data_IF_654168805533
#
_entry.id   IF_654168805533
#
_cell.length_a   1.000
_cell.length_b   1.000
_cell.length_c   1.000
_cell.angle_alpha   90.00
_cell.angle_beta   90.00
_cell.angle_gamma   90.00
#
_symmetry.space_group_name_H-M   'P 1'
#
loop_
_entity.id
_entity.type
_entity.pdbx_description
1 polymer ?
#
# COMPACT_ATOMS: atom_id res chain seq x y z
N UNK A 1 26.66 -42.60 -6.30
CA UNK A 1 25.81 -41.69 -7.12
C UNK A 1 24.47 -41.30 -6.42
N UNK A 2 24.47 -41.61 -5.02
CA UNK A 2 23.30 -41.58 -4.01
C UNK A 2 23.75 -40.08 -3.30
N UNK A 3 25.09 -40.13 -3.23
CA UNK A 3 25.23 -38.85 -2.39
C UNK A 3 25.26 -37.59 -3.18
N UNK A 4 25.60 -37.82 -4.18
CA UNK A 4 26.24 -36.34 -5.29
C UNK A 4 24.65 -35.89 -5.53
N UNK A 5 23.71 -36.59 -5.48
CA UNK A 5 22.20 -36.30 -5.93
C UNK A 5 21.74 -35.33 -4.48
N UNK A 6 21.48 -35.87 -3.11
CA UNK A 6 21.52 -35.72 -1.93
C UNK A 6 22.24 -34.14 -1.48
N UNK A 7 23.75 -34.25 -2.33
CA UNK A 7 24.25 -32.51 -2.27
C UNK A 7 23.81 -31.57 -3.22
N UNK A 8 23.38 -31.54 -4.02
CA UNK A 8 22.60 -30.89 -4.95
C UNK A 8 20.87 -30.51 -5.10
N UNK A 9 20.15 -31.45 -4.29
CA UNK A 9 18.89 -31.11 -3.05
C UNK A 9 19.52 -30.22 -2.30
N UNK A 10 20.26 -30.29 -1.30
CA UNK A 10 20.45 -29.96 -0.35
C UNK A 10 20.75 -28.83 -0.38
N UNK A 11 22.00 -28.42 -1.38
CA UNK A 11 22.34 -27.05 -1.93
C UNK A 11 20.56 -26.17 -3.00
N UNK A 12 20.24 -26.78 -3.68
CA UNK A 12 18.60 -26.52 -4.33
C UNK A 12 17.73 -25.68 -3.15
N UNK A 13 17.71 -26.41 -1.55
CA UNK A 13 17.08 -26.48 -0.64
C UNK A 13 17.67 -25.36 0.17
N UNK A 14 19.16 -25.06 0.30
CA UNK A 14 20.23 -23.48 0.96
C UNK A 14 19.94 -22.30 0.30
N UNK A 15 19.61 -22.25 -1.28
CA UNK A 15 19.33 -21.24 -1.74
C UNK A 15 17.47 -21.35 -1.99
N UNK A 16 17.10 -22.05 -1.51
CA UNK A 16 15.44 -21.83 -1.19
C UNK A 16 15.75 -20.79 0.05
N UNK A 17 15.82 -19.25 0.15
CA UNK A 17 14.60 -18.51 0.92
C UNK A 17 15.72 -18.03 2.00
N UNK A 18 16.85 -17.14 1.54
CA UNK A 18 16.83 -15.69 2.08
C UNK A 18 15.79 -15.33 1.79
N UNK A 19 14.42 -15.15 2.65
CA UNK A 19 13.85 -14.04 3.05
C UNK A 19 13.55 -12.77 3.19
N UNK A 20 13.55 -12.08 1.65
CA UNK A 20 13.91 -10.68 1.78
C UNK A 20 13.48 -9.94 3.22
N UNK A 21 15.03 -9.53 4.03
CA UNK A 21 14.34 -8.45 4.60
C UNK A 21 13.13 -7.12 4.68
N UNK A 22 12.30 -7.12 5.17
CA UNK A 22 11.20 -5.96 5.21
C UNK A 22 12.88 -4.51 5.46
N UNK A 23 12.30 -3.79 4.44
CA UNK A 23 13.79 -2.50 5.07
C UNK A 23 12.70 -1.35 5.80
N UNK A 24 11.45 -1.06 5.78
CA UNK A 24 10.56 -0.28 6.37
C UNK A 24 9.18 -0.99 7.12
N UNK A 25 8.58 -1.12 8.14
CA UNK A 25 7.39 -1.60 8.62
C UNK A 25 6.51 -0.43 9.35
N UNK A 26 5.35 -0.08 8.35
CA UNK A 26 4.47 0.39 8.85
C UNK A 26 3.13 -0.31 9.45
N UNK A 27 2.13 0.26 10.25
CA UNK A 27 0.82 0.02 10.87
C UNK A 27 -0.18 0.93 10.34
N UNK A 28 -0.79 0.53 9.15
CA UNK A 28 -1.89 1.40 8.61
C UNK A 28 -3.22 1.04 9.26
N UNK A 29 -3.82 2.38 10.26
CA UNK A 29 -5.21 2.37 10.82
C UNK A 29 -5.82 3.05 9.97
N UNK A 30 -6.93 2.74 9.67
CA UNK A 30 -8.02 3.08 9.12
C UNK A 30 -8.69 4.24 10.72
N UNK A 31 -9.35 5.27 10.78
CA UNK A 31 -9.70 5.89 11.42
C UNK A 31 -11.22 5.13 11.41
N UNK A 32 -11.82 5.63 12.88
CA UNK A 32 -13.29 4.75 12.80
C UNK A 32 -13.94 6.29 12.28
N UNK A 33 -15.03 5.78 11.93
CA UNK A 33 -16.11 6.82 11.75
C UNK A 33 -16.76 7.24 12.89
N UNK A 34 -16.73 8.98 13.58
CA UNK A 34 -17.35 8.76 14.81
C UNK A 34 -18.39 9.34 13.79
N UNK A 35 -19.71 9.61 14.69
CA UNK A 35 -20.97 9.56 14.51
C UNK A 35 -20.84 11.53 14.30
N UNK A 36 -20.95 11.73 12.89
CA UNK A 36 -21.04 13.61 12.73
C UNK A 36 -19.83 14.11 12.63
N UNK A 37 -19.13 12.75 12.42
CA UNK A 37 -17.37 13.88 11.71
C UNK A 37 -16.99 12.45 10.19
N UNK A 38 -17.84 13.22 9.41
CA UNK A 38 -17.18 12.27 7.93
C UNK A 38 -15.70 12.61 7.44
N UNK A 39 -14.87 12.56 8.34
CA UNK A 39 -13.56 12.74 8.20
C UNK A 39 -12.88 11.15 8.04
N UNK A 40 -13.17 10.22 6.91
CA UNK A 40 -12.45 9.32 6.31
C UNK A 40 -11.45 9.23 6.51
N UNK A 41 -10.46 8.48 7.06
CA UNK A 41 -8.69 8.78 6.68
C UNK A 41 -8.13 7.59 7.56
N UNK A 42 -6.48 8.08 7.74
CA UNK A 42 -5.65 6.57 8.29
C UNK A 42 -4.97 7.44 8.51
N UNK A 43 -4.57 6.92 9.58
CA UNK A 43 -2.70 7.18 10.76
C UNK A 43 -1.98 5.49 10.21
N UNK A 44 -0.88 6.38 9.64
CA UNK A 44 0.36 5.51 9.87
C UNK A 44 1.14 5.65 10.63
N UNK A 45 1.34 4.78 11.34
CA UNK A 45 1.90 4.44 13.18
C UNK A 45 3.60 3.61 12.23
N UNK A 46 4.77 3.43 12.92
CA UNK A 46 5.84 2.63 13.34
C UNK A 46 5.42 1.51 13.31
N UNK A 47 6.26 0.11 13.18
CA UNK A 47 5.68 -1.04 12.99
C UNK A 47 5.62 -1.81 14.60
N UNK A 48 5.56 -0.64 15.44
CA UNK A 48 4.70 -1.50 17.15
C UNK A 48 3.80 -0.48 16.95
N UNK A 49 3.28 0.08 16.65
CA UNK A 49 2.09 1.05 16.58
C UNK A 49 2.27 2.07 17.96
N UNK A 50 3.38 2.43 18.20
CA UNK A 50 3.59 3.74 19.09
C UNK A 50 3.56 4.92 18.67
N UNK A 51 3.91 5.14 17.33
CA UNK A 51 4.38 6.55 16.74
C UNK A 51 3.35 6.97 15.90
N UNK A 52 2.86 8.09 15.60
CA UNK A 52 2.27 8.01 14.50
C UNK A 52 3.07 9.02 13.52
N UNK A 53 3.43 8.28 12.55
CA UNK A 53 4.33 9.26 11.70
C UNK A 53 3.72 10.02 10.54
N UNK A 54 2.91 9.76 9.81
CA UNK A 54 1.32 10.27 8.88
C UNK A 54 0.00 9.95 8.91
N UNK A 55 -0.42 11.33 8.44
CA UNK A 55 -2.07 10.95 8.24
C UNK A 55 -2.10 11.40 6.97
N UNK A 56 -3.07 10.86 6.34
CA UNK A 56 -3.85 10.35 5.17
C UNK A 56 -5.25 11.08 5.87
N UNK A 57 -5.46 12.30 4.77
CA UNK A 57 -6.86 12.91 5.03
C UNK A 57 -7.50 13.19 3.53
N UNK A 58 -8.92 12.75 3.74
CA UNK A 58 -9.82 12.59 2.62
C UNK A 58 -10.69 13.34 2.94
N UNK A 59 -11.09 14.28 2.06
CA UNK A 59 -12.09 15.21 1.51
C UNK A 59 -13.48 14.60 1.15
N UNK A 60 -14.67 15.24 1.83
CA UNK A 60 -15.78 13.78 1.76
C UNK A 60 -16.49 15.13 1.34
N UNK A 61 -17.51 14.87 0.27
CA UNK A 61 -18.55 14.13 -0.30
C UNK A 61 -18.08 13.09 -1.31
N UNK A 62 -17.42 13.26 -1.48
CA UNK A 62 -17.44 11.76 -2.89
C UNK A 62 -16.06 11.07 -2.87
N UNK A 63 -15.06 11.33 -2.06
CA UNK A 63 -14.08 10.79 -1.32
C UNK A 63 -12.64 11.08 -2.80
N UNK A 64 -12.97 11.87 -3.49
CA UNK A 64 -12.08 13.02 -4.91
C UNK A 64 -10.74 12.97 -4.58
N UNK A 65 -10.72 13.68 -2.97
CA UNK A 65 -9.04 13.63 -3.15
C UNK A 65 -8.86 13.00 -1.54
N UNK A 66 -7.62 12.73 -1.65
CA UNK A 66 -6.43 12.17 -0.46
C UNK A 66 -5.34 13.12 0.00
N UNK A 67 -4.69 14.02 1.04
CA UNK A 67 -4.09 14.34 0.99
C UNK A 67 -2.58 13.34 2.19
N UNK A 68 -1.43 13.35 1.88
CA UNK A 68 -0.53 13.10 3.00
C UNK A 68 0.04 14.13 3.58
N UNK A 69 0.05 14.14 5.10
CA UNK A 69 0.82 14.52 5.57
C UNK A 69 1.76 13.81 6.71
N UNK A 70 3.02 14.62 6.93
CA UNK A 70 3.82 14.20 8.01
C UNK A 70 3.36 14.85 9.17
N UNK A 71 2.78 14.07 10.36
CA UNK A 71 2.38 14.42 11.32
C UNK A 71 3.12 15.59 12.45
N UNK A 72 4.46 14.92 12.34
CA UNK A 72 5.33 16.00 13.20
C UNK A 72 5.45 17.35 12.76
N UNK A 73 5.87 17.67 11.30
CA UNK A 73 6.35 19.05 10.68
C UNK A 73 5.10 19.46 9.98
N UNK A 74 3.70 18.84 10.25
CA UNK A 74 2.46 19.13 9.33
C UNK A 74 2.38 19.56 7.86
N UNK A 75 3.55 19.18 7.26
CA UNK A 75 3.63 19.37 5.95
C UNK A 75 3.14 18.60 4.88
N UNK A 76 2.78 18.83 3.62
CA UNK A 76 2.27 18.24 2.81
C UNK A 76 2.64 17.53 2.08
N UNK A 77 3.28 16.26 1.96
CA UNK A 77 3.86 15.48 1.32
C UNK A 77 3.17 14.83 0.03
N UNK A 78 2.01 14.32 0.07
CA UNK A 78 1.50 14.02 -1.12
C UNK A 78 0.52 14.16 -1.24
N UNK A 79 -0.42 14.66 -2.51
CA UNK A 79 -1.95 14.63 -2.93
C UNK A 79 -2.24 13.80 -3.94
N UNK A 80 -3.90 13.08 -3.55
CA UNK A 80 -3.77 12.12 -4.52
C UNK A 80 -5.17 12.38 -4.96
N UNK A 81 -5.69 12.34 -6.20
CA UNK A 81 -7.02 12.89 -6.42
C UNK A 81 -7.29 12.33 -7.67
N UNK A 82 -8.96 11.96 -7.67
CA UNK A 82 -9.49 10.97 -8.85
C UNK A 82 -11.10 10.97 -8.44
N UNK A 83 -11.67 10.57 -9.45
CA UNK A 83 -12.97 9.94 -9.44
C UNK A 83 -13.09 8.70 -8.46
N UNK A 84 -13.55 8.50 -7.26
CA UNK A 84 -13.49 7.12 -6.64
C UNK A 84 -15.15 6.63 -6.27
N UNK A 85 -15.92 7.67 -7.69
CA UNK A 85 -17.44 6.80 -7.26
C UNK A 85 -17.33 5.48 -8.16
N UNK A 86 -18.28 4.52 -7.48
CA UNK A 86 -18.48 3.24 -7.87
C UNK A 86 -17.50 2.47 -8.32
N UNK A 87 -15.94 2.61 -9.39
CA UNK A 87 -15.46 1.81 -10.28
C UNK A 87 -14.18 3.11 -10.21
N UNK A 88 -13.31 3.22 -9.23
CA UNK A 88 -11.54 3.37 -9.03
C UNK A 88 -10.90 3.00 -10.42
N UNK A 89 -11.38 3.65 -11.41
CA UNK A 89 -10.45 3.36 -13.10
C UNK A 89 -9.15 3.78 -13.06
N UNK A 90 -9.12 5.00 -12.57
CA UNK A 90 -7.75 5.90 -12.61
C UNK A 90 -7.97 7.20 -11.74
N UNK A 91 -6.78 7.08 -11.43
CA UNK A 91 -6.44 7.41 -9.86
C UNK A 91 -4.77 8.81 -10.44
N UNK A 92 -4.84 10.00 -10.28
CA UNK A 92 -3.83 10.53 -10.08
C UNK A 92 -3.02 11.14 -8.87
N UNK A 93 -1.89 11.05 -8.67
CA UNK A 93 -1.09 11.64 -7.73
C UNK A 93 -0.27 12.52 -8.03
N UNK A 94 0.34 13.38 -6.91
CA UNK A 94 1.22 14.24 -6.72
C UNK A 94 2.31 14.17 -5.66
N UNK A 95 3.78 13.84 -5.96
CA UNK A 95 4.31 13.66 -4.49
C UNK A 95 4.82 15.17 -4.71
N UNK A 96 5.57 15.55 -3.45
CA UNK A 96 6.50 16.97 -3.16
C UNK A 96 7.59 16.60 -3.00
N UNK A 97 8.63 16.57 -3.59
CA UNK A 97 9.89 16.65 -3.20
C UNK A 97 10.53 17.84 -2.71
N UNK A 98 10.90 17.59 -1.36
CA UNK A 98 10.87 18.68 -0.68
C UNK A 98 12.60 19.30 -0.83
N UNK A 99 13.46 19.04 -1.53
CA UNK A 99 14.94 19.17 -1.88
C UNK A 99 14.76 19.76 -3.09
N UNK A 100 14.00 19.57 -4.13
CA UNK A 100 14.26 20.24 -5.00
C UNK A 100 12.85 21.25 -5.17
N UNK A 101 12.27 21.49 -4.05
CA UNK A 101 10.18 22.37 -4.33
C UNK A 101 9.83 21.95 -5.17
N UNK A 102 9.73 20.74 -5.71
CA UNK A 102 8.94 20.24 -7.24
C UNK A 102 7.75 19.15 -6.66
N UNK A 103 6.62 19.14 -7.62
CA UNK A 103 5.62 18.11 -7.40
C UNK A 103 6.18 17.24 -8.73
N UNK A 104 6.30 16.11 -8.32
CA UNK A 104 6.02 14.86 -9.61
C UNK A 104 5.16 14.26 -9.58
N UNK A 105 4.05 13.79 -10.81
CA UNK A 105 2.92 13.37 -10.80
C UNK A 105 3.30 11.60 -11.42
N UNK A 106 2.12 11.31 -11.14
CA UNK A 106 1.92 9.36 -11.33
C UNK A 106 0.52 9.60 -11.70
N UNK A 107 0.66 8.40 -11.45
CA UNK A 107 -1.08 7.72 -12.24
C UNK A 107 -1.23 6.33 -11.27
N UNK A 108 -2.79 5.93 -11.06
CA UNK A 108 -2.71 4.48 -10.29
C UNK A 108 -4.22 3.96 -11.19
N UNK A 109 -3.93 3.14 -12.24
CA UNK A 109 -4.85 2.34 -13.06
C UNK A 109 -5.51 1.33 -12.09
N UNK A 110 -6.62 0.54 -12.44
CA UNK A 110 -7.11 -0.36 -11.93
C UNK A 110 -7.43 -1.10 -13.31
N UNK A 111 -6.82 -3.35 -13.12
CA UNK A 111 -6.94 -3.84 -14.00
C UNK A 111 -7.88 -4.37 -13.39
N UNK A 112 -9.29 -4.99 -13.63
CA UNK A 112 -9.79 -5.45 -13.01
C UNK A 112 -10.11 -7.21 -13.84
N UNK A 113 -10.28 -8.09 -13.59
CA UNK A 113 -10.21 -9.89 -13.90
C UNK A 113 -11.08 -10.54 -13.12
N UNK A 114 -11.20 -11.18 -13.73
CA UNK A 114 -12.49 -12.07 -12.94
C UNK A 114 -12.40 -12.94 -11.61
N UNK A 115 -11.22 -13.09 -11.44
CA UNK A 115 -11.02 -13.58 -10.13
C UNK A 115 -9.68 -12.64 -9.28
N UNK A 116 -9.15 -11.45 -9.98
CA UNK A 116 -8.28 -10.98 -9.44
C UNK A 116 -8.82 -9.51 -9.87
N UNK A 117 -7.89 -8.71 -8.76
CA UNK A 117 -8.50 -7.11 -9.35
C UNK A 117 -6.61 -6.24 -9.04
N UNK A 118 -5.55 -6.05 -10.09
CA UNK A 118 -4.29 -5.99 -10.20
C UNK A 118 -4.56 -4.26 -10.34
N UNK A 119 -3.57 -3.31 -9.99
CA UNK A 119 -2.93 -1.98 -9.80
C UNK A 119 -2.27 -1.70 -10.54
N UNK A 120 -1.96 -1.00 -11.78
CA UNK A 120 -0.93 -0.46 -12.23
C UNK A 120 -0.44 1.01 -11.63
N UNK A 121 0.73 1.13 -10.90
CA UNK A 121 1.35 2.26 -10.55
C UNK A 121 2.61 2.86 -11.69
N UNK A 122 2.04 4.13 -11.88
CA UNK A 122 3.22 4.81 -13.16
C UNK A 122 3.96 6.02 -12.10
N UNK A 123 5.16 5.53 -12.34
CA UNK A 123 5.60 7.09 -11.72
C UNK A 123 7.28 7.19 -11.89
N UNK A 124 7.88 8.50 -12.50
CA UNK A 124 8.86 8.28 -12.57
C UNK A 124 9.73 7.33 -13.64
N UNK A 125 9.14 7.54 -14.70
CA UNK A 125 9.57 6.15 -15.21
C UNK A 125 9.51 4.62 -14.95
N UNK A 126 9.05 4.69 -13.41
CA UNK A 126 8.83 3.46 -13.33
C UNK A 126 7.56 2.64 -13.27
N UNK A 127 6.81 1.27 -13.33
CA UNK A 127 6.09 0.59 -13.65
C UNK A 127 6.18 -0.26 -12.42
N UNK A 128 4.89 -0.10 -11.19
CA UNK A 128 4.95 -1.06 -10.29
C UNK A 128 3.25 -2.05 -10.59
N UNK A 129 3.17 -3.14 -10.08
CA UNK A 129 1.95 -3.88 -10.39
C UNK A 129 1.74 -4.70 -9.16
N UNK A 130 1.03 -3.70 -8.28
CA UNK A 130 0.10 -4.02 -6.72
C UNK A 130 -0.72 -5.38 -7.13
N UNK A 131 -0.59 -6.30 -6.96
CA UNK A 131 -1.63 -7.69 -7.18
C UNK A 131 -2.91 -8.30 -5.96
N UNK A 132 -3.90 -7.70 -6.16
CA UNK A 132 -4.86 -8.47 -5.06
C UNK A 132 -6.01 -9.28 -5.72
N UNK A 133 -5.37 -11.01 -4.96
CA UNK A 133 -6.37 -11.65 -5.24
C UNK A 133 -7.93 -11.45 -4.09
N UNK A 134 -8.83 -12.09 -4.81
CA UNK A 134 -10.49 -11.44 -4.15
C UNK A 134 -10.67 -12.81 -2.89
N UNK A 135 -9.53 -13.65 -2.97
CA UNK A 135 -9.66 -14.69 -1.98
C UNK A 135 -8.59 -14.56 -0.51
N UNK A 136 -7.37 -12.86 -0.95
CA UNK A 136 -6.47 -13.14 0.43
C UNK A 136 -6.37 -11.72 0.27
N UNK A 137 -6.73 -11.76 1.96
CA UNK A 137 -6.17 -10.50 3.05
C UNK A 137 -4.79 -10.09 2.04
N UNK A 138 -3.67 -10.68 1.56
CA UNK A 138 -2.59 -9.61 1.30
C UNK A 138 -2.62 -9.73 -0.54
N UNK A 139 -1.80 -8.78 -0.74
CA UNK A 139 -0.94 -7.44 -1.59
C UNK A 139 0.27 -7.58 -1.53
N UNK A 140 1.12 -7.61 -2.51
CA UNK A 140 2.68 -7.67 -2.82
C UNK A 140 2.56 -6.97 -4.13
N UNK A 141 3.41 -6.39 -4.10
CA UNK A 141 3.46 -5.05 -5.55
C UNK A 141 4.99 -5.35 -5.68
N UNK A 142 5.19 -5.44 -6.81
CA UNK A 142 6.46 -5.92 -7.95
C UNK A 142 6.80 -4.12 -8.85
N UNK A 143 8.14 -4.40 -8.92
CA UNK A 143 8.17 -3.41 -10.37
C UNK A 143 8.39 -4.21 -11.33
N UNK A 144 7.52 -3.92 -12.20
CA UNK A 144 6.86 -4.39 -13.74
C UNK A 144 8.45 -5.29 -14.54
N UNK A 145 9.31 -4.11 -14.17
CA UNK A 145 10.23 -4.65 -15.69
C UNK A 145 11.64 -5.69 -14.95
N UNK A 146 11.77 -5.92 -13.57
CA UNK A 146 12.17 -6.61 -12.59
C UNK A 146 12.05 -7.88 -12.17
N UNK A 147 10.58 -7.72 -12.05
CA UNK A 147 9.80 -8.63 -10.83
C UNK A 147 10.03 -8.65 -9.54
N UNK A 148 10.77 -7.74 -8.88
CA UNK A 148 11.27 -7.48 -7.72
C UNK A 148 10.11 -6.83 -6.89
N UNK A 149 10.08 -8.13 -5.69
CA UNK A 149 8.90 -7.89 -4.54
C UNK A 149 9.22 -6.46 -4.01
N UNK A 150 8.79 -5.18 -4.25
CA UNK A 150 8.98 -4.14 -3.57
C UNK A 150 8.53 -3.60 -1.98
N UNK A 151 6.82 -4.48 -2.09
CA UNK A 151 6.06 -4.02 -0.81
C UNK A 151 5.10 -5.19 -0.83
N UNK A 152 4.61 -5.87 0.67
CA UNK A 152 3.58 -6.07 1.42
C UNK A 152 2.73 -5.63 2.01
N UNK A 153 0.76 -5.52 1.53
CA UNK A 153 0.25 -5.48 2.36
C UNK A 153 -0.69 -6.82 2.53
N UNK A 154 -0.53 -6.61 4.61
CA UNK A 154 -1.55 -7.46 5.07
C UNK A 154 -2.61 -7.07 5.71
N UNK A 155 -3.70 -7.31 5.82
CA UNK A 155 -4.68 -7.17 6.55
C UNK A 155 -5.06 -7.84 7.54
N UNK A 156 -5.43 -7.19 8.94
CA UNK A 156 -5.24 -7.91 9.99
C UNK A 156 -6.67 -7.91 10.65
N UNK A 157 -6.61 -9.41 10.61
CA UNK A 157 -7.77 -9.91 10.95
C UNK A 157 -9.08 -9.17 12.26
N UNK A 158 -9.82 -8.59 12.13
CA UNK A 158 -10.86 -7.95 12.92
C UNK A 158 -11.51 -8.95 13.92
N UNK A 159 -11.51 -8.72 15.28
CA UNK A 159 -12.27 -9.80 16.16
C UNK A 159 -13.36 -9.22 16.58
N UNK A 160 -13.48 -7.99 16.39
CA UNK A 160 -14.98 -6.94 16.83
C UNK A 160 -15.02 -5.95 15.22
N UNK A 161 -16.42 -5.67 15.08
CA UNK A 161 -16.81 -4.80 13.93
C UNK A 161 -16.32 -3.86 14.72
N UNK A 162 -16.49 -3.17 15.99
CA UNK A 162 -16.03 -1.61 16.01
C UNK A 162 -14.38 -1.43 16.61
N UNK A 163 -13.55 -2.42 16.14
CA UNK A 163 -12.24 -2.31 16.23
C UNK A 163 -12.11 -1.59 14.78
N UNK A 164 -10.91 -0.85 14.82
CA UNK A 164 -10.51 0.15 13.13
C UNK A 164 -9.90 -1.32 12.37
N UNK A 165 -9.81 -1.56 11.21
CA UNK A 165 -8.62 -1.59 10.20
C UNK A 165 -7.71 -1.48 10.32
N UNK A 166 -6.97 -2.82 9.86
CA UNK A 166 -5.39 -2.33 10.46
C UNK A 166 -4.83 -3.22 9.10
N UNK A 167 -3.64 -2.16 8.33
CA UNK A 167 -2.83 -3.24 7.72
C UNK A 167 -1.32 -3.05 7.88
N UNK A 168 -0.77 -3.90 7.69
CA UNK A 168 0.44 -4.48 8.26
C UNK A 168 1.39 -4.07 6.51
N UNK A 169 2.04 -3.02 6.18
CA UNK A 169 2.56 -2.61 5.21
C UNK A 169 4.52 -2.87 5.62
N UNK A 170 4.79 -4.20 4.91
CA UNK A 170 6.48 -4.49 4.49
C UNK A 170 6.68 -3.71 3.41
N UNK A 171 7.93 -2.95 3.35
CA UNK A 171 8.40 -2.23 2.17
C UNK A 171 10.05 -3.12 2.21
N UNK A 172 10.66 -3.35 1.04
CA UNK A 172 11.48 -4.05 0.42
C UNK A 172 12.49 -3.20 -0.21
N UNK A 173 11.79 -2.24 -0.19
CA UNK A 173 12.81 -1.58 -1.45
C UNK A 173 12.90 0.42 -1.32
N UNK A 174 13.80 0.67 -1.24
CA UNK A 174 13.93 1.98 -1.40
C UNK A 174 13.55 3.00 -2.41
N UNK A 175 13.44 2.39 -3.75
CA UNK A 175 12.79 2.72 -5.34
C UNK A 175 12.18 3.75 -5.60
N UNK A 176 11.31 3.60 -4.89
CA UNK A 176 9.97 4.59 -4.85
C UNK A 176 9.53 4.76 -3.12
N UNK A 177 8.89 6.17 -3.66
CA UNK A 177 8.31 6.89 -2.16
C UNK A 177 7.53 5.76 -1.23
N UNK A 178 7.51 6.28 0.12
CA UNK A 178 6.24 5.43 0.71
C UNK A 178 5.19 5.75 0.51
N UNK A 179 4.74 7.25 -0.09
CA UNK A 179 3.32 7.77 0.04
C UNK A 179 2.19 6.78 -1.08
N UNK A 180 3.01 6.61 -2.01
CA UNK A 180 2.87 5.61 -2.90
C UNK A 180 2.19 4.38 -2.49
N UNK A 181 2.79 3.68 -1.59
CA UNK A 181 2.14 2.46 -1.01
C UNK A 181 1.17 3.06 0.13
N UNK A 182 1.12 4.20 0.89
CA UNK A 182 -0.10 4.66 1.54
C UNK A 182 -1.06 4.54 0.54
N UNK A 183 -0.80 5.64 -0.37
CA UNK A 183 -2.05 5.43 -1.53
C UNK A 183 -2.38 4.30 -2.27
N UNK A 184 -1.84 3.17 -2.13
CA UNK A 184 -2.07 1.99 -2.36
C UNK A 184 -3.25 1.06 -1.31
N UNK A 185 -2.95 1.14 0.04
CA UNK A 185 -3.61 1.13 1.07
C UNK A 185 -5.08 1.76 1.10
N UNK A 186 -4.98 2.77 0.80
CA UNK A 186 -5.77 3.26 1.26
C UNK A 186 -7.43 3.28 -0.31
N UNK A 187 -6.36 3.26 -1.50
CA UNK A 187 -7.36 2.96 -2.84
C UNK A 187 -8.02 1.18 -2.39
N UNK A 188 -7.36 0.23 -2.36
CA UNK A 188 -7.69 -0.97 -1.73
C UNK A 188 -8.37 -1.18 -0.95
N UNK A 189 -8.45 -0.17 0.44
CA UNK A 189 -9.47 -0.52 1.64
C UNK A 189 -10.69 -0.26 1.07
N UNK A 190 -10.77 1.64 0.06
CA UNK A 190 -12.36 1.06 -0.29
C UNK A 190 -12.98 0.63 -1.04
N UNK A 191 -12.30 -0.69 -1.87
CA UNK A 191 -12.80 -2.05 -2.47
C UNK A 191 -12.90 -3.03 -1.61
N UNK A 192 -12.84 -3.21 -0.51
CA UNK A 192 -13.43 -4.51 0.76
C UNK A 192 -12.10 -5.52 0.77
N UNK A 193 -10.90 -4.63 0.76
CA UNK A 193 -9.58 -5.25 1.22
C UNK A 193 -10.13 -5.33 2.78
N UNK A 194 -10.71 -5.06 3.37
CA UNK A 194 -10.62 -5.56 5.08
C UNK A 194 -11.98 -6.58 4.93
N UNK A 195 -12.95 -6.99 4.02
CA UNK A 195 -13.55 -8.02 3.88
C UNK A 195 -15.15 -7.75 4.70
N UNK A 196 -15.80 -6.11 4.19
CA UNK A 196 -16.85 -6.16 4.45
C UNK A 196 -17.63 -6.34 3.75
N UNK A 197 -18.13 -8.03 3.48
CA UNK A 197 -19.30 -8.05 3.24
C UNK A 197 -21.11 -8.80 4.03
#
# INVERSE_FOLDING_TARGET
MKIICCLLLFILLIKCTEAKKAQRIYVVVRNATSPGKPMYGFRVFDSKEKTCLYRIRISSSDMDSAILVDNFEKNIMANLEGIWIENLVNVTFSLYDSKLHKWTDGFIQRNAHMFSTDYTVQFNKQQLIAKLSNFSKNVKVYDKKSNELLAQFQSRARLLFWKPVKYDLKIYSNQVPNAIYFFLVLIMDHRGLAGDN
#
